data_IF_510570481795
#
_entry.id   IF_510570481795
#
_cell.length_a   1.000
_cell.length_b   1.000
_cell.length_c   1.000
_cell.angle_alpha   90.00
_cell.angle_beta   90.00
_cell.angle_gamma   90.00
#
_symmetry.space_group_name_H-M   'P 1'
#
loop_
_entity.id
_entity.type
_entity.pdbx_description
1 polymer ?
#
# COMPACT_ATOMS: atom_id res chain seq x y z
N UNK A 1 5.41 -9.54 30.41
CA UNK A 1 4.61 -10.18 29.67
C UNK A 1 4.41 -11.53 29.05
N UNK A 2 3.48 -12.16 28.89
CA UNK A 2 3.39 -13.68 28.72
C UNK A 2 3.22 -13.53 26.88
N UNK A 3 4.25 -13.67 26.49
CA UNK A 3 4.18 -14.20 24.66
C UNK A 3 2.62 -15.27 24.89
N UNK A 4 1.87 -15.00 24.60
CA UNK A 4 1.06 -16.27 23.60
C UNK A 4 1.71 -17.10 22.52
N UNK A 5 1.84 -18.07 22.63
CA UNK A 5 2.69 -19.09 21.88
C UNK A 5 1.96 -18.76 20.82
N UNK A 6 2.53 -18.45 19.39
CA UNK A 6 1.47 -18.58 18.03
C UNK A 6 0.77 -19.80 17.92
N UNK A 7 -0.90 -19.78 17.97
CA UNK A 7 -1.67 -20.63 17.73
C UNK A 7 -1.33 -21.04 16.69
N UNK A 8 -0.80 -22.33 16.01
CA UNK A 8 -0.05 -22.85 14.87
C UNK A 8 -1.55 -23.08 13.92
N UNK A 9 -2.05 -22.79 12.70
CA UNK A 9 -3.16 -23.39 11.83
C UNK A 9 -2.81 -24.88 11.41
N UNK A 10 -3.34 -25.78 12.13
CA UNK A 10 -3.10 -27.36 11.58
C UNK A 10 -3.94 -27.12 10.58
N UNK A 11 -4.82 -26.56 9.46
CA UNK A 11 -5.29 -26.47 8.76
C UNK A 11 -4.38 -25.78 7.47
N UNK A 12 -4.60 -26.57 6.60
CA UNK A 12 -4.14 -25.75 5.10
C UNK A 12 -4.84 -24.17 4.43
N UNK A 13 -4.32 -23.60 4.61
CA UNK A 13 -5.27 -22.33 4.31
C UNK A 13 -5.82 -22.55 3.06
N UNK A 14 -6.48 -23.49 1.97
CA UNK A 14 -6.88 -23.59 1.16
C UNK A 14 -8.04 -24.51 1.67
N UNK A 15 -8.10 -24.90 2.39
CA UNK A 15 -8.83 -26.00 3.47
C UNK A 15 -9.89 -24.78 4.62
N UNK A 16 -9.40 -23.55 4.30
CA UNK A 16 -10.51 -22.63 4.93
C UNK A 16 -11.80 -22.60 4.67
N UNK A 17 -12.63 -21.66 4.85
CA UNK A 17 -13.86 -21.06 4.33
C UNK A 17 -13.39 -20.17 3.46
N UNK A 18 -13.72 -19.90 2.20
CA UNK A 18 -13.33 -18.82 1.37
C UNK A 18 -12.92 -17.63 1.66
N UNK A 19 -14.32 -16.96 2.33
CA UNK A 19 -14.04 -15.76 2.94
C UNK A 19 -12.76 -15.03 4.11
N UNK A 20 -12.15 -16.32 4.65
CA UNK A 20 -11.43 -16.52 5.27
C UNK A 20 -10.06 -16.59 4.99
N UNK A 21 -9.91 -17.26 3.61
CA UNK A 21 -8.58 -17.12 3.10
C UNK A 21 -7.87 -15.83 2.36
N UNK A 22 -6.41 -15.45 2.87
CA UNK A 22 -5.95 -14.07 3.11
C UNK A 22 -6.34 -13.79 1.38
N UNK A 23 -6.05 -14.04 0.67
CA UNK A 23 -6.36 -14.01 -0.84
C UNK A 23 -7.71 -13.55 -1.52
N UNK A 24 -8.61 -14.39 -1.30
CA UNK A 24 -10.02 -14.26 -1.68
C UNK A 24 -10.44 -13.49 -0.66
N UNK A 25 -10.46 -12.97 0.62
CA UNK A 25 -10.56 -12.14 1.44
C UNK A 25 -10.33 -10.78 1.06
N UNK A 26 -8.96 -10.81 0.38
CA UNK A 26 -8.14 -9.34 -0.16
C UNK A 26 -9.17 -8.61 -1.46
N UNK A 27 -9.26 -9.78 -2.25
CA UNK A 27 -10.55 -9.13 -3.56
C UNK A 27 -11.62 -9.26 -3.27
N UNK A 28 -12.49 -10.18 -2.02
CA UNK A 28 -14.03 -9.79 -1.61
C UNK A 28 -13.77 -8.09 -0.67
N UNK A 29 -13.27 -8.49 -0.03
CA UNK A 29 -13.08 -7.22 1.34
C UNK A 29 -11.92 -6.03 1.07
N UNK A 30 -11.43 -5.70 -0.29
CA UNK A 30 -10.10 -4.61 -0.02
C UNK A 30 -9.02 -5.17 1.02
N UNK A 31 -7.82 -4.44 1.09
CA UNK A 31 -6.49 -5.14 1.60
C UNK A 31 -6.90 -3.87 2.89
N UNK A 32 -7.49 -2.99 3.01
CA UNK A 32 -8.12 -2.55 4.56
C UNK A 32 -8.44 -3.76 5.40
N UNK A 33 -9.37 -4.36 4.74
CA UNK A 33 -9.79 -5.66 5.61
C UNK A 33 -8.99 -6.66 6.50
N UNK A 34 -7.30 -6.60 5.44
CA UNK A 34 -6.26 -7.91 6.36
C UNK A 34 -5.82 -7.36 7.72
N UNK A 35 -5.64 -8.07 8.39
CA UNK A 35 -4.17 -7.93 8.72
C UNK A 35 -3.04 -7.71 8.27
N UNK A 36 -2.18 -7.09 9.01
CA UNK A 36 -0.41 -7.59 8.82
C UNK A 36 -0.23 -8.61 8.20
N UNK A 37 -0.36 -9.40 9.32
CA UNK A 37 0.01 -11.21 8.98
C UNK A 37 -0.88 -11.63 7.54
N UNK A 38 -1.80 -11.62 7.68
CA UNK A 38 -2.08 -11.67 6.50
C UNK A 38 -1.80 -11.16 5.32
N UNK A 39 -1.21 -9.93 5.18
CA UNK A 39 -1.19 -9.11 3.86
C UNK A 39 0.61 -10.17 3.86
N UNK A 40 1.20 -10.64 5.06
CA UNK A 40 2.25 -10.92 4.93
C UNK A 40 2.70 -12.14 4.41
N UNK A 41 1.30 -13.25 4.46
CA UNK A 41 0.93 -14.39 4.13
C UNK A 41 0.57 -14.56 2.65
N UNK A 42 0.32 -13.40 2.31
CA UNK A 42 0.12 -13.04 0.75
C UNK A 42 1.13 -13.34 -0.08
N UNK A 43 2.05 -12.30 0.30
CA UNK A 43 3.31 -12.46 -0.42
C UNK A 43 4.36 -13.84 -0.41
N UNK A 44 4.48 -14.08 1.19
CA UNK A 44 5.07 -15.42 1.36
C UNK A 44 4.58 -16.63 0.60
N UNK A 45 3.22 -16.64 -0.09
CA UNK A 45 2.54 -17.88 -0.98
C UNK A 45 2.23 -19.02 -0.54
N UNK A 46 3.26 -19.59 0.23
CA UNK A 46 3.12 -20.96 1.07
C UNK A 46 3.54 -20.72 2.12
N UNK A 47 3.45 -22.13 2.98
CA UNK A 47 4.10 -22.64 4.45
C UNK A 47 5.20 -22.65 4.48
N UNK A 48 5.50 -23.48 5.71
CA UNK A 48 6.73 -24.26 5.66
C UNK A 48 6.54 -25.98 5.41
N UNK A 49 6.88 -26.35 5.97
CA UNK A 49 7.00 -28.31 6.63
C UNK A 49 5.83 -28.67 7.68
N UNK A 50 6.54 -27.33 8.81
CA UNK A 50 5.45 -27.52 9.82
C UNK A 50 4.13 -26.25 9.96
N UNK A 51 4.27 -25.30 9.18
CA UNK A 51 3.60 -24.02 9.71
C UNK A 51 2.82 -23.52 8.16
N UNK A 52 1.92 -22.80 8.00
CA UNK A 52 0.88 -22.29 7.27
C UNK A 52 1.87 -20.66 6.89
N UNK A 53 1.15 -20.12 5.61
CA UNK A 53 1.90 -19.19 5.60
C UNK A 53 1.39 -17.89 6.84
N UNK A 54 0.43 -17.79 6.73
CA UNK A 54 -0.26 -17.43 8.18
C UNK A 54 0.73 -17.39 9.33
N UNK A 55 0.89 -18.21 10.00
CA UNK A 55 1.83 -18.95 10.74
C UNK A 55 3.29 -18.32 10.67
N UNK A 56 3.59 -18.36 9.45
CA UNK A 56 5.18 -17.96 9.14
C UNK A 56 4.71 -16.83 9.51
N UNK A 57 4.07 -15.96 8.72
CA UNK A 57 4.01 -14.25 8.84
C UNK A 57 3.61 -13.83 10.07
N UNK A 58 2.86 -14.48 10.87
CA UNK A 58 2.89 -14.50 12.30
C UNK A 58 3.95 -14.36 13.37
N UNK A 59 4.59 -15.43 12.96
CA UNK A 59 6.39 -15.68 13.58
C UNK A 59 7.21 -14.44 13.16
N UNK A 60 7.00 -14.12 11.75
CA UNK A 60 8.20 -13.23 11.39
C UNK A 60 7.95 -11.95 12.12
N UNK A 61 6.80 -11.46 11.94
CA UNK A 61 5.95 -10.14 13.09
C UNK A 61 6.77 -10.08 14.42
N UNK A 62 6.12 -11.63 15.10
CA UNK A 62 6.47 -11.32 16.07
C UNK A 62 8.10 -11.67 16.29
N UNK A 63 8.71 -11.50 15.62
CA UNK A 63 10.32 -11.93 15.59
C UNK A 63 10.96 -10.11 15.37
N UNK A 64 10.88 -9.26 14.61
CA UNK A 64 11.29 -8.27 13.78
C UNK A 64 10.00 -7.38 14.36
N UNK A 65 9.09 -7.23 14.97
CA UNK A 65 7.89 -6.40 15.09
C UNK A 65 6.77 -6.36 14.41
N UNK A 66 6.57 -4.70 13.72
CA UNK A 66 5.57 -4.57 12.79
C UNK A 66 5.84 -4.90 11.51
N UNK A 67 4.93 -4.09 10.36
CA UNK A 67 5.43 -3.76 9.18
C UNK A 67 6.87 -2.94 8.77
N UNK A 68 6.42 -1.82 9.62
CA UNK A 68 6.94 -0.57 9.73
C UNK A 68 8.10 -1.11 10.20
N UNK A 69 9.01 -2.13 11.17
CA UNK A 69 10.22 -2.46 11.58
C UNK A 69 10.79 -3.61 10.48
N UNK A 70 9.90 -4.40 9.49
CA UNK A 70 10.42 -4.83 8.73
C UNK A 70 11.16 -4.11 8.02
N UNK A 71 10.92 -2.50 7.43
CA UNK A 71 11.31 -1.96 6.41
C UNK A 71 12.83 -1.89 6.68
N UNK A 72 13.61 -1.95 7.67
CA UNK A 72 15.28 -1.90 7.88
C UNK A 72 16.00 -3.44 7.76
N UNK A 73 14.90 -4.82 7.51
CA UNK A 73 15.12 -5.66 8.05
C UNK A 73 16.21 -6.19 6.41
N UNK A 74 17.29 -6.70 6.83
CA UNK A 74 17.97 -7.18 5.36
C UNK A 74 17.34 -8.93 4.74
N UNK A 75 17.96 -8.91 3.26
CA UNK A 75 17.66 -10.61 3.44
C UNK A 75 18.38 -11.17 3.79
N UNK A 76 19.73 -11.60 4.36
CA UNK A 76 19.64 -12.38 5.58
C UNK A 76 19.19 -12.85 6.52
N UNK A 77 18.61 -11.69 6.96
CA UNK A 77 17.69 -11.85 8.41
C UNK A 77 16.80 -12.22 8.12
N UNK A 78 15.79 -12.50 6.99
CA UNK A 78 14.64 -13.02 6.94
C UNK A 78 15.22 -14.54 5.90
N UNK A 79 16.85 -15.10 5.27
CA UNK A 79 17.01 -16.48 5.05
C UNK A 79 17.33 -17.24 6.12
N UNK A 80 17.59 -16.44 7.60
CA UNK A 80 18.41 -16.93 8.48
C UNK A 80 17.00 -17.87 9.52
N UNK A 81 15.44 -17.22 9.29
CA UNK A 81 14.39 -17.51 9.51
C UNK A 81 14.27 -19.05 9.39
N UNK A 82 13.85 -19.77 10.14
CA UNK A 82 12.84 -21.28 9.93
C UNK A 82 11.86 -21.09 9.04
N UNK A 83 12.08 -21.73 7.82
CA UNK A 83 11.20 -22.06 7.14
C UNK A 83 10.92 -20.87 5.94
N UNK A 84 11.56 -19.80 6.10
CA UNK A 84 11.94 -19.11 5.23
C UNK A 84 12.96 -19.02 4.35
N UNK A 85 12.82 -19.80 3.25
CA UNK A 85 13.63 -19.88 2.27
C UNK A 85 14.23 -19.48 1.32
N UNK A 86 15.25 -19.54 0.44
CA UNK A 86 15.62 -18.53 -0.76
C UNK A 86 14.70 -17.26 -1.04
N UNK A 87 13.83 -17.99 -1.51
CA UNK A 87 13.02 -17.18 -2.56
C UNK A 87 11.68 -16.35 -1.73
N UNK A 88 10.98 -16.98 -0.20
CA UNK A 88 10.19 -15.90 0.57
C UNK A 88 11.57 -15.14 0.44
N UNK A 89 13.04 -15.20 1.41
CA UNK A 89 13.72 -14.23 1.82
C UNK A 89 13.49 -12.91 0.51
N UNK A 90 14.01 -13.61 -0.83
CA UNK A 90 14.29 -12.72 -1.68
C UNK A 90 12.93 -11.77 -2.15
N UNK A 91 12.02 -12.60 -2.01
CA UNK A 91 10.47 -11.90 -2.20
C UNK A 91 10.54 -10.98 -0.77
N UNK A 92 10.53 -11.05 0.13
CA UNK A 92 10.04 -10.22 1.07
C UNK A 92 11.31 -8.93 0.87
N UNK A 93 12.66 -9.25 0.95
CA UNK A 93 13.39 -7.99 0.66
C UNK A 93 12.94 -7.12 -0.64
N UNK A 94 13.10 -7.94 -1.92
CA UNK A 94 12.37 -6.73 -2.94
C UNK A 94 11.25 -6.09 -2.35
N UNK A 95 9.97 -6.57 -1.78
CA UNK A 95 8.53 -6.26 -1.31
C UNK A 95 9.25 -4.73 -0.58
N UNK A 96 9.97 -4.52 0.45
CA UNK A 96 10.20 -4.15 1.28
C UNK A 96 11.04 -3.18 0.87
N UNK A 97 11.94 -3.11 -0.15
CA UNK A 97 12.71 -2.43 -1.32
C UNK A 97 11.93 -1.62 -1.97
N UNK A 98 10.84 -1.99 -2.59
CA UNK A 98 9.47 -1.08 -3.39
C UNK A 98 9.06 -0.39 -2.68
N UNK A 99 8.73 -0.85 -1.35
CA UNK A 99 8.32 0.01 -0.35
C UNK A 99 8.39 1.16 -0.20
N UNK A 100 9.82 1.16 0.49
CA UNK A 100 10.84 2.06 0.81
C UNK A 100 11.51 2.93 -0.72
N UNK A 101 11.40 2.84 -1.97
CA UNK A 101 11.59 3.40 -3.17
C UNK A 101 10.42 4.20 -2.90
N UNK A 102 9.66 3.53 -3.04
CA UNK A 102 7.77 4.58 -2.53
C UNK A 102 7.44 5.49 -2.10
N UNK A 103 8.30 5.46 -0.88
CA UNK A 103 7.86 6.48 -0.07
C UNK A 103 8.95 7.53 -0.14
N UNK A 104 10.21 7.10 -0.56
CA UNK A 104 11.65 8.01 -0.66
C UNK A 104 11.27 8.70 -2.21
N UNK A 105 10.07 8.33 -2.62
CA UNK A 105 9.85 9.30 -3.82
C UNK A 105 9.67 10.41 -3.55
N UNK A 106 10.79 11.76 -4.09
CA UNK A 106 9.48 12.92 -4.21
C UNK A 106 8.18 13.11 -4.73
N UNK A 107 7.62 13.37 -3.15
CA UNK A 107 6.01 13.71 -3.79
C UNK A 107 6.32 14.74 -4.96
N UNK A 108 5.57 14.32 -6.17
CA UNK A 108 6.14 15.51 -7.60
C UNK A 108 5.26 16.47 -6.85
N UNK A 109 6.02 17.90 -7.54
CA UNK A 109 6.31 18.93 -6.51
C UNK A 109 4.55 19.56 -6.65
N UNK A 110 4.18 19.84 -5.62
CA UNK A 110 2.73 19.82 -5.85
C UNK A 110 2.43 20.91 -6.37
N UNK A 111 2.19 21.03 -7.23
CA UNK A 111 2.13 22.53 -7.28
C UNK A 111 1.17 23.27 -6.45
N UNK A 112 2.40 24.42 -6.11
CA UNK A 112 1.85 25.05 -5.04
C UNK A 112 0.94 26.15 -5.51
N UNK A 113 -0.19 26.61 -5.61
CA UNK A 113 -0.95 28.03 -5.99
C UNK A 113 -0.61 28.81 -4.96
N UNK A 114 -0.23 29.51 -5.01
CA UNK A 114 0.28 30.87 -4.61
C UNK A 114 -0.66 31.91 -4.47
N UNK A 115 -0.53 32.16 -6.07
CA UNK A 115 -1.31 33.38 -6.91
C UNK A 115 -2.37 32.97 -7.84
N UNK A 116 -3.01 33.84 -8.45
CA UNK A 116 -3.65 33.46 -9.40
C UNK A 116 -2.89 33.03 -11.17
N UNK A 117 -1.67 33.33 -11.12
CA UNK A 117 -0.74 33.29 -12.27
C UNK A 117 -0.39 31.90 -12.30
N UNK A 118 -0.38 30.91 -11.11
CA UNK A 118 -0.22 29.84 -11.17
C UNK A 118 -0.91 29.13 -11.84
N UNK A 119 -2.07 29.44 -11.70
CA UNK A 119 -3.87 29.16 -12.21
C UNK A 119 -3.63 29.02 -13.52
N UNK A 120 -4.12 30.23 -13.88
CA UNK A 120 -3.60 30.37 -15.44
C UNK A 120 -2.79 29.88 -16.12
N UNK A 121 -1.13 30.00 -15.89
CA UNK A 121 -0.28 29.25 -16.46
C UNK A 121 -0.87 27.22 -16.76
N UNK A 122 -1.66 26.80 -15.57
CA UNK A 122 -1.98 25.33 -15.72
C UNK A 122 -3.46 25.27 -16.53
N UNK A 123 -4.27 26.77 -16.64
CA UNK A 123 -5.51 26.23 -16.98
C UNK A 123 -5.96 26.90 -18.08
N UNK A 124 -5.19 28.15 -18.35
CA UNK A 124 -5.29 28.98 -19.45
C UNK A 124 -5.12 28.37 -20.91
N UNK A 125 -3.70 27.53 -20.83
CA UNK A 125 -3.84 26.84 -22.03
C UNK A 125 -4.87 25.44 -22.70
N UNK A 126 -5.23 25.17 -21.44
CA UNK A 126 -6.73 24.09 -21.54
C UNK A 126 -7.74 24.79 -22.05
N UNK A 127 -7.82 25.71 -21.28
CA UNK A 127 -9.60 26.12 -21.53
C UNK A 127 -9.91 27.58 -22.32
N UNK A 128 -8.96 28.84 -22.13
CA UNK A 128 -8.74 29.96 -23.17
C UNK A 128 -9.25 29.41 -24.52
N UNK A 129 -9.22 28.64 -25.05
CA UNK A 129 -10.22 28.67 -26.96
C UNK A 129 -11.12 27.71 -26.42
N UNK A 130 -11.90 27.79 -25.36
CA UNK A 130 -13.05 27.15 -24.90
C UNK A 130 -14.07 27.86 -25.30
N UNK A 131 -15.12 27.85 -26.36
CA UNK A 131 -16.44 28.92 -26.51
C UNK A 131 -17.83 28.28 -25.17
N UNK A 132 -16.86 28.01 -24.47
CA UNK A 132 -17.71 27.43 -22.92
C UNK A 132 -16.88 27.99 -22.08
N UNK A 133 -18.20 28.06 -20.79
CA UNK A 133 -17.84 28.77 -19.24
C UNK A 133 -17.65 27.33 -18.75
N UNK A 134 -16.10 27.55 -18.05
CA UNK A 134 -16.20 26.18 -17.09
C UNK A 134 -15.50 26.15 -15.37
N UNK A 135 -16.41 26.18 -14.95
CA UNK A 135 -16.64 25.77 -13.38
C UNK A 135 -15.76 24.98 -12.85
N UNK A 136 -14.43 25.08 -12.09
CA UNK A 136 -13.78 24.23 -12.00
C UNK A 136 -13.27 24.41 -10.33
N UNK A 137 -13.59 23.59 -9.52
CA UNK A 137 -13.03 23.93 -8.09
C UNK A 137 -11.34 22.85 -7.48
N UNK A 138 -10.43 23.99 -7.06
CA UNK A 138 -9.12 23.71 -6.96
C UNK A 138 -9.53 23.23 -5.59
N UNK A 139 -8.77 21.89 -4.93
CA UNK A 139 -8.83 21.54 -3.87
C UNK A 139 -7.50 21.54 -3.45
N UNK A 140 -7.33 22.47 -2.43
CA UNK A 140 -5.67 22.61 -1.93
C UNK A 140 -5.69 21.87 -0.46
N UNK A 141 -4.25 21.94 0.14
CA UNK A 141 -4.11 21.64 1.21
C UNK A 141 -3.61 22.16 1.67
N UNK A 142 -3.90 22.37 3.70
CA UNK A 142 -3.17 23.80 4.30
C UNK A 142 -1.70 24.70 3.70
N UNK A 143 -1.59 23.83 3.07
CA UNK A 143 0.41 24.55 2.23
C UNK A 143 0.13 25.19 1.24
N UNK A 144 -1.30 24.70 0.35
CA UNK A 144 -1.58 25.55 -1.11
C UNK A 144 -1.15 24.48 -2.05
N UNK A 145 -0.56 23.03 -1.77
CA UNK A 145 -0.67 22.34 -2.72
C UNK A 145 -2.25 22.07 -3.08
N UNK A 146 -2.10 21.69 -4.37
CA UNK A 146 -3.28 20.78 -5.48
C UNK A 146 -3.27 19.71 -5.32
N UNK A 147 -3.93 19.27 -4.04
CA UNK A 147 -4.69 17.52 -4.29
C UNK A 147 -5.77 17.38 -5.17
N UNK A 148 -6.25 18.10 -5.93
CA UNK A 148 -6.93 17.31 -6.99
C UNK A 148 -8.06 18.81 -7.89
N UNK A 149 -8.45 18.97 -9.02
CA UNK A 149 -9.46 20.05 -9.71
C UNK A 149 -10.65 19.07 -9.75
N UNK A 150 -11.61 19.70 -9.35
CA UNK A 150 -13.10 18.97 -9.88
C UNK A 150 -13.68 20.13 -10.84
N UNK A 151 -14.40 19.57 -11.77
CA UNK A 151 -14.49 20.06 -12.93
C UNK A 151 -16.56 20.62 -12.46
N UNK A 152 -17.05 21.23 -12.03
CA UNK A 152 -18.51 21.66 -11.52
C UNK A 152 -19.77 21.77 -12.63
N UNK A 153 -19.47 22.45 -13.38
CA UNK A 153 -20.34 23.08 -14.59
C UNK A 153 -19.79 23.43 -15.84
N UNK A 154 -20.46 23.73 -16.99
CA UNK A 154 -20.14 23.85 -18.57
C UNK A 154 -21.54 24.74 -18.94
N UNK A 155 -21.24 26.11 -19.26
CA UNK A 155 -21.88 26.90 -19.40
C UNK A 155 -21.93 27.57 -20.80
N UNK A 156 -22.69 27.53 -21.71
CA UNK A 156 -22.67 28.79 -23.18
C UNK A 156 -22.11 29.86 -22.89
N UNK A 157 -21.16 30.12 -23.52
CA UNK A 157 -20.85 32.33 -23.15
C UNK A 157 -21.74 32.85 -24.26
N UNK A 158 -22.61 33.38 -23.69
CA UNK A 158 -23.96 34.83 -24.01
C UNK A 158 -22.78 35.24 -25.37
#
# INVERSE_FOLDING_TARGET
>A
MKIQEPSFYRVKIKDWPEGERPREKLVQLGPERLSESELLAILLRTGSRTQTALDLAKTILARFGSLQDLSAIQYQDFHRLKGVGKVKAVTLAATLEIARRFTSLPIKPKVKITDPEIVFQRYGPLLGHLRKEIFIILVLNSANHLIRDIRISEGILN
#
